data_IF_790097924582
#
_entry.id   IF_790097924582
#
_cell.length_a   1.000
_cell.length_b   1.000
_cell.length_c   1.000
_cell.angle_alpha   90.00
_cell.angle_beta   90.00
_cell.angle_gamma   90.00
#
_symmetry.space_group_name_H-M   'P 1'
#
loop_
_entity.id
_entity.type
_entity.pdbx_description
1 polymer ?
#
# COMPACT_ATOMS: atom_id res chain seq x y z
N UNK A 1 -13.97 3.78 0.93
CA UNK A 1 -14.71 2.79 0.21
C UNK A 1 -15.68 3.83 -1.29
N UNK A 2 -15.39 3.01 -2.68
CA UNK A 2 -15.93 3.41 -3.82
C UNK A 2 -16.92 2.91 -4.42
N UNK A 3 -18.04 3.06 -4.30
CA UNK A 3 -19.38 2.75 -4.74
C UNK A 3 -19.28 2.84 -6.33
N UNK A 4 -19.79 2.13 -7.45
CA UNK A 4 -20.36 2.49 -8.80
C UNK A 4 -21.52 3.43 -9.08
N UNK A 5 -21.54 4.08 -9.33
CA UNK A 5 -23.22 5.08 -9.20
C UNK A 5 -23.86 5.66 -10.79
N UNK A 6 -24.02 4.75 -11.59
CA UNK A 6 -24.24 4.89 -13.02
C UNK A 6 -25.14 6.28 -13.09
N UNK A 7 -25.90 7.03 -12.50
CA UNK A 7 -26.69 7.72 -12.42
C UNK A 7 -26.02 9.13 -12.17
N UNK A 8 -24.70 9.05 -12.16
CA UNK A 8 -24.03 10.39 -11.58
C UNK A 8 -23.01 10.88 -13.14
N UNK A 9 -22.58 11.84 -13.02
CA UNK A 9 -21.22 11.94 -14.04
C UNK A 9 -20.11 11.75 -13.49
N UNK A 10 -19.02 11.02 -14.22
CA UNK A 10 -17.86 10.94 -13.26
C UNK A 10 -18.02 9.97 -12.14
N UNK A 11 -18.67 8.45 -12.53
CA UNK A 11 -20.00 8.13 -11.44
C UNK A 11 -19.94 7.37 -10.18
N UNK A 12 -18.42 7.20 -9.36
CA UNK A 12 -18.04 6.91 -8.34
C UNK A 12 -18.01 7.74 -7.11
N UNK A 13 -19.00 7.26 -6.30
CA UNK A 13 -19.15 7.71 -4.49
C UNK A 13 -17.98 6.99 -3.45
N UNK A 14 -16.76 7.90 -3.73
CA UNK A 14 -15.56 7.51 -2.50
C UNK A 14 -16.27 8.23 -1.19
N UNK A 15 -16.51 7.08 -0.07
CA UNK A 15 -16.69 7.65 1.25
C UNK A 15 -15.63 6.83 2.22
N UNK A 16 -15.50 8.43 2.71
CA UNK A 16 -14.16 8.02 3.73
C UNK A 16 -14.45 8.21 5.72
N UNK A 17 -14.14 7.62 6.17
CA UNK A 17 -14.20 7.65 7.67
C UNK A 17 -13.06 8.19 8.30
N UNK A 18 -12.75 9.29 8.84
CA UNK A 18 -11.50 9.77 9.32
C UNK A 18 -11.93 9.58 10.57
N UNK A 19 -10.81 9.53 11.95
CA UNK A 19 -10.33 9.94 12.84
C UNK A 19 -9.12 10.77 13.44
N UNK A 20 -9.19 10.91 14.38
CA UNK A 20 -7.94 12.21 14.67
C UNK A 20 -6.65 11.09 15.27
N UNK A 21 -7.38 10.16 15.47
CA UNK A 21 -6.33 9.44 16.36
C UNK A 21 -5.64 8.88 15.17
N UNK A 22 -4.20 8.28 15.76
CA UNK A 22 -3.39 7.06 14.74
C UNK A 22 -4.00 5.61 14.52
N UNK A 23 -3.59 5.36 13.79
CA UNK A 23 -4.58 3.90 13.59
C UNK A 23 -4.15 2.74 14.20
N UNK A 24 -2.65 2.95 14.73
CA UNK A 24 -1.79 2.18 15.73
C UNK A 24 -2.42 2.54 17.37
N UNK A 25 -2.90 3.56 17.46
CA UNK A 25 -3.70 4.31 19.06
C UNK A 25 -4.62 3.06 19.37
N UNK A 26 -5.48 3.07 18.01
CA UNK A 26 -6.93 2.30 18.33
C UNK A 26 -6.68 1.03 18.59
N UNK A 27 -7.83 0.69 19.54
CA UNK A 27 -8.16 -1.35 19.39
C UNK A 27 -9.20 -1.31 18.70
N UNK A 28 -8.41 -2.77 18.37
CA UNK A 28 -9.42 -3.43 17.15
C UNK A 28 -11.00 -3.68 17.13
N UNK A 29 -11.37 -3.38 18.40
CA UNK A 29 -12.37 -2.68 18.66
C UNK A 29 -13.12 -1.55 18.11
N UNK A 30 -12.09 -0.59 18.33
CA UNK A 30 -12.39 0.60 17.78
C UNK A 30 -12.05 1.15 16.08
N UNK A 31 -11.03 0.01 15.90
CA UNK A 31 -11.05 0.48 14.37
C UNK A 31 -12.15 -0.51 13.36
N UNK A 32 -12.40 -1.70 14.29
CA UNK A 32 -13.69 -2.43 13.68
C UNK A 32 -14.98 -1.51 13.95
N UNK A 33 -15.32 -0.96 14.78
CA UNK A 33 -16.59 0.54 14.59
C UNK A 33 -16.14 1.35 13.65
N UNK A 34 -14.68 2.02 13.61
CA UNK A 34 -14.87 3.15 11.85
C UNK A 34 -14.89 2.37 10.91
N UNK A 35 -14.58 1.33 10.81
CA UNK A 35 -14.87 0.44 9.74
C UNK A 35 -16.40 -0.18 9.02
N UNK A 36 -17.05 -0.18 10.62
CA UNK A 36 -18.82 -0.18 10.13
C UNK A 36 -19.20 0.98 9.68
N UNK A 37 -18.62 2.21 10.43
CA UNK A 37 -19.49 3.26 10.41
C UNK A 37 -19.09 3.64 8.98
N UNK A 38 -18.04 3.48 8.33
CA UNK A 38 -17.48 3.99 7.12
C UNK A 38 -18.55 2.90 5.95
N UNK A 39 -18.76 1.64 6.09
CA UNK A 39 -19.52 0.47 5.69
C UNK A 39 -20.78 1.13 5.58
N UNK A 40 -21.53 1.32 6.66
CA UNK A 40 -22.79 1.64 6.47
C UNK A 40 -23.14 3.18 6.28
N UNK A 41 -22.49 3.77 6.08
CA UNK A 41 -22.44 5.39 5.19
C UNK A 41 -22.41 4.98 4.01
N UNK A 42 -21.63 4.43 3.67
CA UNK A 42 -21.15 4.18 1.98
C UNK A 42 -22.60 3.53 1.56
N UNK A 43 -22.96 2.46 2.04
CA UNK A 43 -24.27 1.98 1.74
C UNK A 43 -25.45 2.74 2.08
N UNK A 44 -25.15 3.54 2.41
CA UNK A 44 -26.57 4.40 3.13
C UNK A 44 -26.44 5.62 1.55
N UNK A 45 -25.52 6.21 1.47
CA UNK A 45 -25.13 6.80 0.05
C UNK A 45 -25.42 6.15 -1.04
N UNK A 46 -25.14 4.76 -1.22
CA UNK A 46 -25.16 4.11 -2.49
C UNK A 46 -26.72 4.46 -2.29
N UNK A 47 -27.65 3.58 -1.60
CA UNK A 47 -29.27 4.05 -1.85
C UNK A 47 -29.79 5.07 -2.11
N UNK A 48 -28.85 5.96 -1.47
CA UNK A 48 -29.69 7.68 -1.99
C UNK A 48 -29.29 7.98 -3.19
N UNK A 49 -28.15 7.77 -4.23
CA UNK A 49 -27.74 7.97 -5.06
C UNK A 49 -28.07 6.63 -6.71
N UNK A 50 -28.99 6.20 -5.54
CA UNK A 50 -29.21 4.78 -6.67
C UNK A 50 -28.20 3.89 -7.17
N UNK A 51 -26.96 3.81 -6.56
CA UNK A 51 -25.47 3.02 -7.54
C UNK A 51 -25.99 1.83 -7.91
N UNK A 52 -25.18 1.60 -8.77
CA UNK A 52 -25.73 -0.13 -8.92
C UNK A 52 -24.69 -1.12 -8.48
N UNK A 53 -24.28 -2.45 -8.55
CA UNK A 53 -23.77 -3.18 -7.74
C UNK A 53 -23.58 -3.78 -6.40
N UNK A 54 -22.80 -4.97 -6.17
CA UNK A 54 -22.72 -5.47 -4.72
C UNK A 54 -22.36 -4.36 -3.61
N UNK A 55 -23.17 -4.03 -3.04
CA UNK A 55 -21.96 -3.72 -1.89
C UNK A 55 -21.62 -4.37 -0.02
N UNK A 56 -20.49 -3.41 -0.18
CA UNK A 56 -19.29 -4.69 0.95
C UNK A 56 -20.43 -4.53 2.30
N UNK A 57 -20.40 -5.79 2.64
CA UNK A 57 -20.69 -6.34 4.33
C UNK A 57 -20.42 -5.51 5.28
N UNK A 58 -21.22 -5.31 6.14
CA UNK A 58 -20.77 -5.05 7.55
C UNK A 58 -19.66 -5.58 8.17
N UNK A 59 -18.63 -5.54 8.22
CA UNK A 59 -17.15 -6.16 8.94
C UNK A 59 -17.72 -6.62 10.07
N UNK A 60 -17.25 -8.25 9.98
CA UNK A 60 -16.98 -8.56 11.37
C UNK A 60 -15.92 -8.37 12.15
N UNK A 61 -14.72 -8.67 11.40
CA UNK A 61 -13.53 -8.25 12.00
C UNK A 61 -12.60 -7.64 11.48
N UNK A 62 -11.23 -7.31 11.88
CA UNK A 62 -10.66 -6.24 11.30
C UNK A 62 -8.90 -6.93 11.13
N UNK A 63 -8.04 -7.21 10.24
CA UNK A 63 -6.66 -7.74 10.07
C UNK A 63 -5.91 -6.74 11.43
N UNK A 64 -5.33 -7.17 11.96
CA UNK A 64 -4.25 -6.32 13.19
C UNK A 64 -3.37 -7.50 13.55
N UNK A 65 -2.54 -8.13 12.18
CA UNK A 65 -1.61 -8.73 12.51
C UNK A 65 -0.61 -7.86 12.41
N UNK A 66 0.42 -8.20 13.61
CA UNK A 66 1.38 -7.39 13.30
C UNK A 66 2.88 -7.39 12.63
N UNK A 67 3.11 -6.31 12.33
CA UNK A 67 4.76 -6.28 11.18
C UNK A 67 5.42 -7.31 11.68
N UNK A 68 6.24 -8.14 10.58
CA UNK A 68 7.29 -9.50 11.34
C UNK A 68 8.79 -8.84 10.81
N UNK A 69 9.41 -8.21 10.82
CA UNK A 69 10.37 -8.65 10.54
C UNK A 69 11.24 -9.62 10.60
N UNK A 70 12.16 -10.03 9.23
CA UNK A 70 12.69 -11.02 8.84
C UNK A 70 13.94 -10.59 7.66
N UNK A 71 15.28 -11.70 7.75
CA UNK A 71 16.04 -11.57 6.93
C UNK A 71 15.58 -11.58 5.33
N UNK A 72 16.19 -11.02 4.43
CA UNK A 72 15.51 -11.17 3.46
C UNK A 72 14.94 -12.47 2.28
N UNK A 73 15.91 -13.51 2.50
CA UNK A 73 15.66 -14.93 2.24
C UNK A 73 14.90 -15.67 3.22
N UNK A 74 14.38 -15.11 3.90
CA UNK A 74 13.17 -15.65 4.76
C UNK A 74 11.50 -14.90 5.11
N UNK A 75 11.86 -14.16 3.61
CA UNK A 75 10.29 -13.41 3.59
C UNK A 75 9.09 -14.32 3.37
N UNK A 76 8.56 -14.30 3.62
CA UNK A 76 6.83 -14.95 3.69
C UNK A 76 5.52 -14.35 3.07
N UNK A 77 5.76 -12.86 3.51
CA UNK A 77 4.51 -12.42 2.96
C UNK A 77 4.53 -11.54 2.09
N UNK A 78 4.65 -10.12 2.12
CA UNK A 78 4.71 -8.94 0.86
C UNK A 78 5.44 -8.76 0.45
N UNK A 79 7.09 -9.07 1.11
CA UNK A 79 8.18 -8.95 0.62
C UNK A 79 8.61 -9.83 -0.19
N UNK A 80 8.13 -11.36 -0.26
CA UNK A 80 8.13 -12.36 -0.51
C UNK A 80 8.75 -12.68 -1.67
N UNK A 81 9.79 -12.90 -2.50
CA UNK A 81 10.38 -12.84 -4.03
C UNK A 81 10.80 -11.58 -4.32
N UNK A 82 10.27 -10.83 -3.66
CA UNK A 82 11.09 -9.14 -4.25
C UNK A 82 12.24 -8.71 -3.85
N UNK A 83 12.98 -9.00 -3.10
CA UNK A 83 14.74 -8.55 -3.27
C UNK A 83 15.15 -10.10 -3.38
N UNK A 84 15.81 -10.34 -4.85
CA UNK A 84 17.34 -11.22 -4.97
C UNK A 84 18.43 -11.29 -3.63
N UNK A 85 19.02 -11.97 -3.36
CA UNK A 85 20.83 -11.87 -2.82
C UNK A 85 21.43 -10.89 -3.26
N UNK A 86 21.34 -11.15 -4.77
CA UNK A 86 21.99 -9.71 -5.54
C UNK A 86 21.60 -8.62 -5.32
N UNK A 87 20.37 -8.25 -5.27
CA UNK A 87 20.30 -6.83 -4.84
C UNK A 87 19.75 -6.46 -3.71
N UNK A 88 19.69 -7.63 -2.69
CA UNK A 88 20.20 -7.15 -1.47
C UNK A 88 21.57 -6.73 -1.06
N UNK A 89 22.66 -7.09 -1.41
CA UNK A 89 23.85 -7.07 -1.60
C UNK A 89 24.03 -5.79 -2.04
N UNK A 90 23.76 -5.86 -2.99
CA UNK A 90 24.17 -4.19 -3.81
C UNK A 90 23.20 -2.97 -3.19
N UNK A 91 21.77 -3.32 -2.62
CA UNK A 91 20.91 -2.22 -1.76
C UNK A 91 21.64 -2.47 -0.59
N UNK A 92 22.50 -3.00 0.47
CA UNK A 92 23.22 -3.08 1.26
C UNK A 92 21.52 -3.32 2.61
N UNK A 93 20.86 -3.80 2.04
CA UNK A 93 19.64 -4.54 2.97
C UNK A 93 19.66 -5.73 3.23
N UNK A 94 19.66 -5.96 4.44
CA UNK A 94 19.45 -7.66 5.21
C UNK A 94 18.64 -8.33 5.90
N UNK A 95 17.55 -7.28 6.01
CA UNK A 95 16.19 -7.57 6.86
C UNK A 95 15.01 -6.76 5.84
N UNK A 96 14.05 -7.59 5.58
CA UNK A 96 12.29 -6.74 5.46
C UNK A 96 11.36 -6.99 6.28
N UNK A 97 10.58 -6.05 6.55
CA UNK A 97 9.44 -6.14 7.04
C UNK A 97 8.12 -5.74 6.41
N UNK A 98 7.14 -7.02 6.68
CA UNK A 98 6.39 -7.33 6.31
C UNK A 98 5.13 -8.10 6.75
N UNK A 99 4.09 -7.91 5.95
CA UNK A 99 2.26 -8.44 6.54
C UNK A 99 2.33 -9.73 5.69
N UNK A 100 1.14 -10.83 6.14
CA UNK A 100 0.87 -11.73 5.48
C UNK A 100 0.22 -10.64 4.32
N UNK A 101 0.37 -11.73 3.20
CA UNK A 101 0.25 -11.05 1.53
C UNK A 101 -1.32 -11.17 1.08
N UNK A 102 -1.91 -10.28 0.04
CA UNK A 102 -3.02 -10.96 -0.36
C UNK A 102 -4.49 -10.76 0.28
N UNK A 103 -4.36 -9.67 1.49
CA UNK A 103 -5.43 -9.33 2.17
C UNK A 103 -6.05 -8.12 2.56
N UNK A 104 -5.43 -6.55 1.59
CA UNK A 104 -6.00 -5.55 1.41
C UNK A 104 -5.17 -4.99 0.08
N UNK A 105 -6.47 -3.64 0.00
CA UNK A 105 -6.02 -2.77 -1.00
C UNK A 105 -4.71 -1.82 -1.00
N UNK A 106 -4.17 -2.26 0.23
CA UNK A 106 -2.72 -1.35 0.51
C UNK A 106 -2.33 -2.91 1.01
N UNK A 107 -0.64 -3.14 -0.12
CA UNK A 107 0.10 -3.65 0.57
C UNK A 107 1.45 -3.31 0.76
N UNK A 108 1.82 -3.20 1.79
CA UNK A 108 3.65 -2.70 2.00
C UNK A 108 4.58 -3.56 2.09
N UNK A 109 5.94 -3.22 1.30
CA UNK A 109 7.27 -3.92 2.23
C UNK A 109 7.66 -2.75 2.44
N UNK A 110 8.98 -3.55 3.49
CA UNK A 110 10.32 -2.44 3.94
C UNK A 110 11.17 -3.00 4.15
N UNK A 111 12.28 -2.48 3.69
CA UNK A 111 13.44 -2.95 3.70
C UNK A 111 14.31 -2.30 4.32
N UNK A 112 15.11 -2.89 4.98
CA UNK A 112 15.76 -2.31 6.08
C UNK A 112 17.73 -3.13 6.43
N UNK A 113 18.33 -2.26 6.79
CA UNK A 113 20.00 -2.43 7.39
C UNK A 113 19.50 -2.89 8.89
N UNK A 114 19.42 -3.59 9.43
CA UNK A 114 19.21 -3.69 11.21
C UNK A 114 18.23 -2.89 11.19
N UNK A 115 18.32 -2.06 12.62
CA UNK A 115 16.97 -1.02 12.64
C UNK A 115 17.64 0.28 11.57
N UNK A 116 17.92 0.15 10.63
CA UNK A 116 18.18 1.63 9.60
C UNK A 116 16.95 1.08 8.34
N UNK A 117 15.74 1.58 8.60
CA UNK A 117 14.83 1.59 7.22
C UNK A 117 15.64 2.56 5.91
N UNK A 118 15.67 1.97 5.32
CA UNK A 118 16.24 1.78 4.24
C UNK A 118 15.14 2.71 2.78
N UNK A 119 14.48 1.71 2.51
CA UNK A 119 13.70 1.67 1.45
C UNK A 119 11.97 1.58 2.22
N UNK A 120 10.97 1.93 1.86
CA UNK A 120 9.71 1.41 1.55
C UNK A 120 8.97 1.44 0.39
N UNK A 121 8.41 -0.18 0.22
CA UNK A 121 7.23 -0.42 -1.26
C UNK A 121 6.10 -0.37 -0.55
N UNK A 122 4.95 0.50 -1.12
CA UNK A 122 3.77 0.54 -1.20
C UNK A 122 2.80 0.31 -2.63
N UNK A 123 2.01 -1.20 -2.56
CA UNK A 123 1.06 -0.88 -3.76
C UNK A 123 -0.46 -0.41 -3.11
N UNK A 124 -0.88 0.29 -3.95
CA UNK A 124 -2.11 0.66 -3.79
C UNK A 124 -3.19 0.17 -4.87
N UNK A 125 -4.53 -0.54 -4.27
CA UNK A 125 -5.36 -0.98 -5.50
C UNK A 125 -6.49 -0.27 -5.47
N UNK A 126 -6.81 0.12 -6.96
CA UNK A 126 -8.51 0.64 -7.23
C UNK A 126 -8.22 2.07 -6.53
N UNK A 127 -9.41 2.45 -5.85
CA UNK A 127 -9.32 3.27 -5.39
C UNK A 127 -8.89 4.02 -4.45
N UNK A 128 -8.03 3.33 -3.85
CA UNK A 128 -6.06 3.42 -2.94
C UNK A 128 -5.53 4.21 -4.02
N UNK A 129 -5.52 3.37 -5.30
CA UNK A 129 -4.49 3.90 -6.05
C UNK A 129 -4.87 5.03 -6.92
N UNK A 130 -5.87 5.45 -7.05
CA UNK A 130 -6.58 6.76 -7.73
C UNK A 130 -6.00 7.86 -6.64
N UNK A 131 -6.15 7.84 -5.47
CA UNK A 131 -6.50 8.73 -4.64
C UNK A 131 -4.96 8.76 -4.72
N UNK A 132 -3.62 7.91 -4.29
CA UNK A 132 -2.57 8.13 -4.18
C UNK A 132 -1.82 8.86 -5.08
N UNK A 133 -2.56 8.59 -6.33
CA UNK A 133 -1.80 8.99 -7.41
C UNK A 133 -2.71 10.45 -7.42
N UNK A 134 -3.30 10.49 -7.39
CA UNK A 134 -3.91 12.19 -7.32
C UNK A 134 -3.17 13.22 -6.18
N UNK A 135 -2.69 12.56 -4.95
CA UNK A 135 -1.89 13.03 -3.91
C UNK A 135 -0.21 13.67 -4.57
N UNK A 136 0.02 12.38 -5.65
CA UNK A 136 1.35 12.20 -6.01
C UNK A 136 1.37 13.38 -7.24
N UNK A 137 0.66 13.66 -8.01
CA UNK A 137 0.39 15.14 -8.93
C UNK A 137 -0.52 15.97 -8.00
N UNK A 138 -1.11 16.51 -7.04
CA UNK A 138 -1.08 17.25 -6.32
C UNK A 138 -0.18 17.65 -5.84
N UNK A 139 0.86 17.17 -4.99
CA UNK A 139 2.23 17.30 -4.47
C UNK A 139 3.63 17.03 -5.33
N UNK A 140 3.70 17.20 -6.36
CA UNK A 140 4.92 17.09 -7.02
C UNK A 140 6.14 17.55 -6.37
N UNK A 141 7.01 16.06 -6.19
CA UNK A 141 8.39 16.30 -5.90
C UNK A 141 8.46 16.36 -3.89
N UNK A 142 7.60 16.39 -3.58
CA UNK A 142 7.31 16.33 -1.83
C UNK A 142 8.28 15.23 -1.26
N UNK A 143 8.13 13.70 -2.49
CA UNK A 143 9.11 12.95 -2.11
C UNK A 143 10.36 12.54 -3.14
N UNK A 144 11.49 13.17 -2.69
CA UNK A 144 12.82 12.75 -3.44
C UNK A 144 13.21 11.28 -3.26
N UNK A 145 13.64 10.88 -4.63
CA UNK A 145 14.07 9.69 -4.70
C UNK A 145 13.01 8.08 -5.15
N UNK A 146 11.86 8.92 -5.03
CA UNK A 146 10.17 8.04 -5.54
C UNK A 146 10.37 7.44 -6.73
N UNK A 147 10.28 6.06 -6.86
CA UNK A 147 10.02 5.19 -8.41
C UNK A 147 8.55 4.74 -8.19
N UNK A 148 8.07 4.60 -9.53
CA UNK A 148 6.59 4.52 -9.90
C UNK A 148 6.34 3.28 -10.40
N UNK A 149 5.01 2.48 -10.57
CA UNK A 149 4.65 1.69 -11.77
C UNK A 149 3.11 2.04 -11.84
N UNK A 150 2.58 1.61 -12.62
CA UNK A 150 1.02 1.79 -12.89
C UNK A 150 0.64 0.48 -13.55
N UNK A 151 -0.11 -0.59 -12.84
CA UNK A 151 -0.82 -1.74 -13.92
C UNK A 151 -2.21 -1.17 -13.84
N UNK A 152 -2.88 -1.81 -15.26
CA UNK A 152 -4.28 -1.91 -15.30
C UNK A 152 -4.38 -2.90 -15.11
N UNK A 153 -5.67 -3.43 -14.21
CA UNK A 153 -5.90 -5.26 -13.67
C UNK A 153 -6.84 -5.42 -14.19
N UNK A 154 -7.98 -4.08 -14.56
CA UNK A 154 -9.60 -4.84 -15.17
C UNK A 154 -10.29 -4.96 -13.97
N UNK A 155 -11.53 -5.15 -13.82
CA UNK A 155 -12.40 -5.31 -13.13
C UNK A 155 -12.27 -4.54 -11.75
N UNK A 156 -12.93 -5.03 -10.72
CA UNK A 156 -13.00 -4.18 -9.53
C UNK A 156 -11.96 -3.40 -9.13
N UNK A 157 -10.79 -4.35 -9.49
CA UNK A 157 -9.28 -3.37 -8.60
C UNK A 157 -9.47 -2.06 -10.24
N UNK A 158 -9.75 -2.23 -11.16
CA UNK A 158 -8.98 -0.88 -12.15
C UNK A 158 -8.13 -0.96 -12.42
N UNK A 159 -7.10 -0.21 -11.52
CA UNK A 159 -5.87 0.33 -11.08
C UNK A 159 -5.04 -0.26 -9.87
N UNK A 160 -3.90 -0.91 -10.63
CA UNK A 160 -2.75 -0.70 -9.20
C UNK A 160 -1.52 0.33 -9.28
N UNK A 161 -1.69 1.21 -8.17
CA UNK A 161 -0.64 2.13 -8.48
C UNK A 161 0.94 1.31 -7.17
N UNK A 162 2.06 1.34 -7.68
CA UNK A 162 3.27 1.01 -6.56
C UNK A 162 4.28 1.70 -6.66
N UNK A 163 3.81 2.16 -5.53
CA UNK A 163 5.18 3.47 -5.07
C UNK A 163 6.47 2.63 -4.14
N UNK A 164 7.91 2.83 -4.88
CA UNK A 164 9.08 2.67 -3.97
C UNK A 164 9.71 4.23 -3.42
N UNK A 165 10.09 4.64 -1.95
CA UNK A 165 10.01 5.51 -1.58
C UNK A 165 11.34 5.50 -1.15
N UNK A 166 12.53 6.34 -0.63
CA UNK A 166 13.82 6.13 0.22
C UNK A 166 13.21 6.85 1.75
N UNK A 167 13.62 5.94 2.51
CA UNK A 167 12.78 6.21 3.94
C UNK A 167 13.79 7.14 4.42
N UNK A 168 13.68 8.52 5.18
CA UNK A 168 14.25 9.37 5.91
C UNK A 168 14.27 8.68 7.45
N UNK A 169 15.23 8.00 8.07
CA UNK A 169 15.41 7.87 9.46
C UNK A 169 16.34 8.82 9.69
N UNK A 170 16.28 8.57 11.42
CA UNK A 170 17.14 9.16 12.06
C UNK A 170 18.50 7.98 12.94
N UNK A 171 19.56 8.34 11.94
CA UNK A 171 20.79 7.63 12.33
C UNK A 171 21.03 7.77 14.07
N UNK A 172 21.67 6.63 14.85
CA UNK A 172 22.14 6.68 16.02
C UNK A 172 22.81 7.92 16.48
N UNK A 173 23.23 8.39 15.70
CA UNK A 173 23.60 10.14 16.29
C UNK A 173 22.48 10.65 16.26
N UNK A 174 21.63 10.48 16.28
CA UNK A 174 20.63 11.87 15.88
C UNK A 174 20.38 12.22 14.35
N UNK A 175 21.45 12.26 13.36
CA UNK A 175 21.45 13.07 11.99
C UNK A 175 19.96 12.04 10.88
N UNK A 176 19.15 12.79 11.01
CA UNK A 176 18.31 12.71 9.66
C UNK A 176 18.89 12.97 8.45
N UNK A 177 19.03 11.52 7.47
CA UNK A 177 19.11 11.57 6.29
C UNK A 177 18.28 10.14 5.42
N UNK A 178 18.50 10.59 4.35
CA UNK A 178 17.99 9.46 3.01
C UNK A 178 19.30 8.26 3.54
N UNK A 179 18.73 7.02 4.28
CA UNK A 179 20.10 6.37 4.12
C UNK A 179 19.62 5.15 3.08
N UNK A 180 21.06 4.88 2.45
CA UNK A 180 20.85 3.75 1.31
C UNK A 180 21.70 3.95 0.30
N UNK A 181 21.81 3.59 -0.62
CA UNK A 181 22.53 3.61 -2.11
C UNK A 181 21.35 4.27 -3.38
N UNK A 182 21.76 5.26 -4.06
CA UNK A 182 21.34 5.86 -5.10
C UNK A 182 21.43 4.96 -6.42
N UNK A 183 21.68 3.55 -6.22
CA UNK A 183 21.23 2.95 -7.98
C UNK A 183 20.35 2.62 -7.94
N UNK A 184 19.66 3.59 -9.76
CA UNK A 184 18.32 3.71 -9.84
C UNK A 184 17.95 2.18 -10.64
N UNK A 185 18.64 1.72 -11.19
CA UNK A 185 18.28 0.34 -11.73
C UNK A 185 18.13 -0.99 -10.78
N UNK A 186 18.90 -0.56 -9.83
CA UNK A 186 19.10 -2.08 -8.75
C UNK A 186 17.43 -1.42 -7.87
N UNK A 187 17.00 -0.32 -7.83
CA UNK A 187 15.13 -0.12 -7.27
C UNK A 187 14.48 -0.07 -8.59
N UNK A 188 14.50 0.32 -9.75
CA UNK A 188 13.46 0.04 -10.39
C UNK A 188 13.49 -1.82 -10.98
N UNK A 189 13.77 -2.55 -10.68
CA UNK A 189 14.28 -4.13 -10.55
C UNK A 189 13.47 -4.38 -9.47
N UNK A 190 14.01 -3.96 -8.03
CA UNK A 190 12.98 -4.32 -7.03
C UNK A 190 11.45 -3.80 -7.39
N UNK A 191 11.31 -3.11 -7.15
CA UNK A 191 9.83 -2.02 -8.15
C UNK A 191 9.19 -3.07 -8.77
N UNK A 192 9.69 -3.01 -10.23
CA UNK A 192 8.64 -4.13 -10.47
C UNK A 192 8.88 -5.38 -10.34
N UNK A 193 9.87 -6.45 -9.42
CA UNK A 193 9.43 -7.65 -8.58
C UNK A 193 8.61 -7.35 -7.40
N UNK A 194 8.67 -6.38 -7.09
CA UNK A 194 7.44 -6.17 -6.12
C UNK A 194 5.98 -6.05 -6.99
N UNK A 195 5.74 -5.30 -7.87
CA UNK A 195 4.77 -4.90 -8.55
C UNK A 195 3.76 -5.97 -9.29
N UNK A 196 5.28 -7.20 -9.91
CA UNK A 196 4.53 -8.40 -10.19
C UNK A 196 4.23 -9.30 -9.05
N UNK A 197 4.73 -9.46 -7.97
CA UNK A 197 4.57 -10.33 -6.96
C UNK A 197 3.33 -10.03 -6.25
N UNK A 198 3.10 -8.81 -5.90
CA UNK A 198 2.14 -8.00 -5.34
C UNK A 198 0.91 -8.10 -6.36
N UNK A 199 0.95 -7.35 -7.70
CA UNK A 199 0.01 -7.40 -8.64
C UNK A 199 -0.24 -9.12 -9.19
N UNK A 200 0.28 -10.02 -9.32
CA UNK A 200 -0.15 -11.77 -9.18
C UNK A 200 -0.97 -11.76 -8.16
N UNK A 201 -0.93 -11.41 -6.89
CA UNK A 201 -1.61 -11.45 -6.10
C UNK A 201 -3.30 -11.41 -6.09
N UNK A 202 -3.37 -10.23 -6.66
CA UNK A 202 -4.93 -9.74 -6.61
C UNK A 202 -5.50 -9.55 -8.19
N UNK A 203 -4.54 -10.80 -8.72
CA UNK A 203 -4.93 -10.75 -10.58
C UNK A 203 -4.71 -10.14 -11.36
N UNK A 204 -4.21 -9.05 -10.94
CA UNK A 204 -3.76 -8.13 -12.52
C UNK A 204 -2.60 -8.93 -13.16
N UNK A 205 -2.28 -8.50 -14.36
CA UNK A 205 -1.26 -8.47 -15.26
C UNK A 205 -0.07 -8.28 -15.06
N UNK A 206 1.34 -8.97 -15.45
CA UNK A 206 2.44 -8.80 -15.21
C UNK A 206 2.86 -7.59 -15.75
N UNK A 207 3.89 -6.79 -15.06
CA UNK A 207 4.43 -5.14 -15.86
C UNK A 207 5.75 -5.28 -16.15
#
# INVERSE_FOLDING_TARGET
MLVDCKAMAGAGLLVTAETSWKSEDLSARQVLQVARVATDTARRAARHAQCEGALGERPGTVDRTEWRMRPVGRATGTCRGVVTGREAARLRVTDVTEKPAGRALTEQCELSRGELDLFRMTAYYGPSAEEEMYLDGRYPGTVKGTYTRTIECGGAIGTAYFKLVGVKDKAADGAVGTHGTSDPAALKRVLKSYATASGKRHGCPAP
#
